data_IF_892738554613
#
_entry.id   IF_892738554613
#
_cell.length_a   1.000
_cell.length_b   1.000
_cell.length_c   1.000
_cell.angle_alpha   90.00
_cell.angle_beta   90.00
_cell.angle_gamma   90.00
#
_symmetry.space_group_name_H-M   'P 1'
#
loop_
_entity.id
_entity.type
_entity.pdbx_description
1 polymer ?
#
# COMPACT_ATOMS: atom_id res chain seq x y z
N UNK A 1 0.64 -1.16 -18.13
CA UNK A 1 0.08 -1.57 -16.11
C UNK A 1 -0.04 -2.72 -16.15
N UNK A 2 0.65 -3.33 -15.35
CA UNK A 2 -0.14 -4.26 -14.16
C UNK A 2 -0.93 -4.15 -12.38
N UNK A 3 -1.85 -4.54 -12.32
CA UNK A 3 -2.37 -4.80 -10.97
C UNK A 3 -2.55 -6.05 -10.63
N UNK A 4 -2.15 -6.45 -9.80
CA UNK A 4 -1.89 -7.72 -8.93
C UNK A 4 -3.17 -7.89 -7.69
N UNK A 5 -4.28 -8.99 -7.84
CA UNK A 5 -4.90 -8.75 -6.74
C UNK A 5 -4.85 -10.29 -6.45
N UNK A 6 -5.65 -10.51 -5.26
CA UNK A 6 -6.39 -12.34 -5.06
C UNK A 6 -6.67 -12.76 -5.90
N UNK A 7 -7.40 -14.29 -5.59
CA UNK A 7 -7.68 -14.96 -6.52
C UNK A 7 -9.03 -15.34 -6.30
N UNK A 8 -9.94 -14.14 -5.38
CA UNK A 8 -11.20 -14.24 -5.31
C UNK A 8 -12.04 -14.22 -6.23
N UNK A 9 -13.34 -14.85 -6.23
CA UNK A 9 -13.95 -14.45 -7.53
C UNK A 9 -14.90 -13.16 -7.67
N UNK A 10 -14.65 -12.56 -6.64
CA UNK A 10 -15.73 -11.10 -6.71
C UNK A 10 -14.53 -10.05 -7.10
N UNK A 11 -13.31 -10.12 -7.27
CA UNK A 11 -11.91 -9.35 -7.63
C UNK A 11 -11.95 -9.20 -9.14
N UNK A 12 -12.40 -10.77 -9.83
CA UNK A 12 -13.04 -10.45 -11.32
C UNK A 12 -13.57 -10.10 -12.11
N UNK A 13 -14.44 -10.27 -11.03
CA UNK A 13 -15.92 -9.14 -11.48
C UNK A 13 -15.53 -8.08 -11.92
N UNK A 14 -14.91 -7.39 -10.29
CA UNK A 14 -15.36 -6.40 -10.07
C UNK A 14 -14.22 -5.33 -11.04
N UNK A 15 -12.94 -5.86 -11.66
CA UNK A 15 -11.93 -5.82 -12.28
C UNK A 15 -12.71 -5.76 -13.90
N UNK A 16 -13.60 -6.48 -14.31
CA UNK A 16 -14.19 -6.51 -15.71
C UNK A 16 -15.35 -5.05 -15.60
N UNK A 17 -15.84 -4.82 -14.55
CA UNK A 17 -16.49 -4.09 -15.02
C UNK A 17 -16.02 -3.05 -14.83
N UNK A 18 -15.30 -2.40 -13.99
CA UNK A 18 -14.05 -0.96 -13.82
C UNK A 18 -13.88 -0.59 -15.75
N UNK A 19 -12.96 -2.08 -16.05
CA UNK A 19 -12.91 -2.06 -17.42
C UNK A 19 -13.82 -1.79 -18.51
N UNK A 20 -15.10 -2.04 -18.04
CA UNK A 20 -16.35 -1.57 -19.41
C UNK A 20 -16.71 -0.41 -18.95
N UNK A 21 -16.58 0.27 -17.67
CA UNK A 21 -16.54 1.64 -17.50
C UNK A 21 -15.77 2.50 -18.19
N UNK A 22 -14.40 2.15 -18.59
CA UNK A 22 -13.36 2.99 -19.14
C UNK A 22 -12.12 3.05 -18.13
N UNK A 23 -12.18 2.43 -16.95
CA UNK A 23 -11.07 2.45 -16.63
C UNK A 23 -10.24 1.05 -16.40
N UNK A 24 -8.89 1.41 -16.33
CA UNK A 24 -7.43 0.47 -16.56
C UNK A 24 -7.88 -0.47 -17.87
N UNK A 25 -7.80 0.23 -18.67
CA UNK A 25 -8.52 -1.16 -20.10
C UNK A 25 -7.59 -1.37 -20.54
N UNK A 26 -5.99 -0.71 -20.50
CA UNK A 26 -4.86 -1.58 -21.00
C UNK A 26 -3.67 -1.94 -19.51
N UNK A 27 -4.68 -2.13 -18.33
CA UNK A 27 -3.93 -3.01 -17.40
C UNK A 27 -4.03 -4.49 -17.27
N UNK A 28 -3.21 -4.95 -17.30
CA UNK A 28 -3.17 -6.59 -17.06
C UNK A 28 -3.79 -7.08 -15.67
N UNK A 29 -4.63 -7.68 -15.53
CA UNK A 29 -4.66 -8.37 -14.70
C UNK A 29 -3.91 -9.53 -14.13
N UNK A 30 -3.08 -9.64 -12.77
CA UNK A 30 -2.57 -10.70 -12.58
C UNK A 30 -3.17 -11.28 -10.86
N UNK A 31 -3.02 -12.91 -11.10
CA UNK A 31 -3.84 -13.46 -9.87
C UNK A 31 -2.93 -14.86 -9.37
N UNK A 32 -1.33 -14.20 -10.00
CA UNK A 32 -0.43 -15.19 -9.65
C UNK A 32 0.31 -15.14 -7.64
N UNK A 33 0.33 -16.48 -7.44
CA UNK A 33 0.47 -16.74 -6.00
C UNK A 33 1.27 -15.84 -5.40
N UNK A 34 2.70 -16.15 -5.95
CA UNK A 34 3.66 -15.54 -5.42
C UNK A 34 3.57 -14.21 -5.40
N UNK A 35 2.91 -13.14 -6.25
CA UNK A 35 3.24 -11.74 -6.44
C UNK A 35 1.91 -11.54 -4.74
N UNK A 36 0.80 -12.24 -4.78
CA UNK A 36 -0.06 -12.35 -3.41
C UNK A 36 0.70 -12.60 -2.31
N UNK A 37 1.94 -13.32 -2.45
CA UNK A 37 2.83 -13.63 -1.24
C UNK A 37 3.48 -12.75 -1.15
N UNK A 38 3.76 -11.70 -2.02
CA UNK A 38 4.45 -10.36 -1.54
C UNK A 38 3.73 -9.75 -0.65
N UNK A 39 2.66 -9.33 -1.65
CA UNK A 39 1.44 -8.39 -0.91
C UNK A 39 1.18 -8.38 0.64
N UNK A 40 0.77 -10.00 0.61
CA UNK A 40 0.53 -10.53 2.41
C UNK A 40 1.87 -10.35 2.92
N UNK A 41 2.98 -10.50 2.37
CA UNK A 41 4.22 -10.29 3.31
C UNK A 41 4.27 -9.07 3.61
N UNK A 42 3.87 -7.98 2.93
CA UNK A 42 3.92 -6.66 3.17
C UNK A 42 3.43 -5.95 4.47
N UNK A 43 2.40 -6.13 4.55
CA UNK A 43 0.77 -6.32 5.64
C UNK A 43 1.30 -7.36 6.75
N UNK A 44 2.26 -8.21 7.13
CA UNK A 44 2.43 -9.14 8.47
C UNK A 44 3.01 -7.98 9.41
N UNK A 45 3.89 -6.68 9.17
CA UNK A 45 4.30 -6.34 10.43
C UNK A 45 2.65 -5.31 11.06
N UNK A 46 1.96 -4.94 10.32
CA UNK A 46 0.67 -4.26 10.55
C UNK A 46 0.28 -5.24 11.32
N UNK A 47 -0.68 -6.30 10.94
CA UNK A 47 -0.98 -7.60 10.92
C UNK A 47 -0.80 -8.42 12.88
N UNK A 48 0.60 -8.11 12.54
CA UNK A 48 1.42 -8.62 14.15
C UNK A 48 0.99 -7.65 15.32
N UNK A 49 1.15 -6.18 14.90
CA UNK A 49 0.60 -4.91 15.42
C UNK A 49 -0.66 -5.14 16.03
N UNK A 50 -1.61 -5.58 15.63
CA UNK A 50 -2.77 -6.01 16.39
C UNK A 50 -3.36 -5.89 17.94
N UNK A 51 -3.36 -4.48 17.96
CA UNK A 51 -3.43 -4.38 19.15
C UNK A 51 -5.37 -4.05 19.37
N UNK A 52 -5.91 -4.32 19.96
CA UNK A 52 -7.11 -3.62 20.83
C UNK A 52 -7.28 -2.39 20.28
N UNK A 53 -8.03 -2.46 18.42
CA UNK A 53 -8.46 -0.85 18.09
C UNK A 53 -9.76 -0.62 18.73
N UNK A 54 -10.06 0.92 19.44
CA UNK A 54 -10.98 1.14 20.01
C UNK A 54 -12.09 1.03 18.99
N UNK A 55 -12.32 1.29 17.36
CA UNK A 55 -12.79 1.15 16.77
C UNK A 55 -12.73 0.93 15.30
N UNK A 56 -13.30 1.26 14.72
CA UNK A 56 -12.93 0.67 13.01
C UNK A 56 -12.35 1.89 12.42
N UNK A 57 -12.76 3.13 12.71
CA UNK A 57 -12.21 4.49 12.59
C UNK A 57 -10.98 4.46 13.23
N UNK A 58 -11.01 4.81 14.33
CA UNK A 58 -9.13 4.58 14.57
C UNK A 58 -8.57 3.50 14.21
N UNK A 59 -8.90 1.99 14.11
CA UNK A 59 -7.76 1.22 13.31
C UNK A 59 -7.77 1.74 11.62
N UNK A 60 -8.44 2.25 11.02
CA UNK A 60 -8.52 2.46 9.97
C UNK A 60 -7.31 4.12 9.29
N UNK A 61 -7.83 4.52 10.28
CA UNK A 61 -6.71 5.74 10.55
C UNK A 61 -5.53 5.57 10.78
N UNK A 62 -4.95 5.15 12.15
CA UNK A 62 -3.98 4.30 12.59
C UNK A 62 -2.97 3.08 11.37
N UNK A 63 -3.65 2.36 10.90
CA UNK A 63 -3.38 1.25 9.99
C UNK A 63 -2.68 2.27 8.30
N UNK A 64 -3.65 3.47 8.20
CA UNK A 64 -3.32 4.30 6.94
C UNK A 64 -2.33 5.02 7.12
N UNK A 65 -1.83 5.37 8.54
CA UNK A 65 -0.86 6.16 9.02
C UNK A 65 0.59 5.17 8.78
N UNK A 66 0.61 3.74 9.29
CA UNK A 66 1.46 3.05 9.18
C UNK A 66 2.07 2.71 8.02
N UNK A 67 1.42 2.43 6.80
CA UNK A 67 1.18 2.07 5.34
C UNK A 67 2.40 3.19 4.91
N UNK A 68 1.70 4.58 4.86
CA UNK A 68 1.92 5.94 4.34
C UNK A 68 3.18 5.98 4.47
N UNK A 69 3.98 5.87 6.14
CA UNK A 69 5.11 5.91 6.54
C UNK A 69 6.12 4.93 5.23
N UNK A 70 5.47 3.33 5.82
CA UNK A 70 6.38 2.13 5.33
C UNK A 70 6.33 3.12 3.79
N UNK A 71 5.31 2.93 3.28
CA UNK A 71 5.31 3.36 1.58
C UNK A 71 6.61 4.52 1.37
N UNK A 72 6.59 5.33 2.51
CA UNK A 72 7.57 6.65 2.32
C UNK A 72 9.14 6.22 2.25
N UNK A 73 9.23 4.87 3.34
CA UNK A 73 10.17 4.84 3.86
C UNK A 73 10.92 4.07 2.39
N UNK A 74 10.24 2.79 1.87
CA UNK A 74 10.73 1.72 0.32
C UNK A 74 10.88 3.13 -0.54
N UNK A 75 10.05 3.93 -0.76
CA UNK A 75 10.56 5.12 -1.72
C UNK A 75 12.19 5.34 -1.62
N UNK A 76 11.92 5.98 -0.03
CA UNK A 76 13.79 6.45 -0.12
C UNK A 76 14.89 5.65 -0.20
N UNK A 77 14.71 3.79 0.17
CA UNK A 77 15.19 2.65 0.16
C UNK A 77 15.68 2.61 -1.75
N UNK A 78 14.09 3.08 -1.80
CA UNK A 78 14.66 2.85 -3.96
C UNK A 78 15.45 3.88 -4.29
N UNK A 79 15.43 4.92 -3.82
CA UNK A 79 16.04 6.28 -4.09
C UNK A 79 17.61 6.17 -4.26
N UNK A 80 18.27 5.22 -3.66
CA UNK A 80 19.29 5.32 -2.77
C UNK A 80 19.98 6.33 -2.30
N UNK A 81 19.40 7.04 -1.75
CA UNK A 81 19.40 7.66 -0.83
C UNK A 81 20.46 7.64 0.26
N UNK A 82 21.76 8.39 0.22
CA UNK A 82 22.78 7.69 1.18
C UNK A 82 22.73 7.72 2.91
N UNK A 83 21.87 9.17 2.78
CA UNK A 83 21.54 9.37 4.20
C UNK A 83 20.37 8.47 4.96
N UNK A 84 20.62 8.76 6.65
CA UNK A 84 19.42 8.02 6.88
C UNK A 84 18.04 8.69 7.26
N UNK A 85 17.43 7.62 7.42
CA UNK A 85 16.23 7.70 7.10
C UNK A 85 15.29 8.21 8.79
N UNK A 86 14.85 9.74 7.82
CA UNK A 86 14.02 10.21 9.09
C UNK A 86 12.33 10.81 9.02
N UNK A 87 11.33 9.84 9.83
CA UNK A 87 10.06 10.14 9.62
C UNK A 87 9.79 12.06 9.47
N UNK A 88 10.55 12.24 10.66
CA UNK A 88 9.81 13.30 10.72
C UNK A 88 10.07 14.46 9.78
N UNK A 89 11.59 14.24 9.52
CA UNK A 89 12.04 15.14 7.98
C UNK A 89 10.91 14.85 6.99
N UNK A 90 11.39 13.10 6.78
CA UNK A 90 10.34 13.28 5.36
C UNK A 90 8.93 13.98 5.49
N UNK A 91 8.13 13.50 6.58
CA UNK A 91 6.80 14.35 6.43
C UNK A 91 6.73 15.77 6.91
N UNK A 92 7.90 16.52 7.43
CA UNK A 92 8.36 17.77 6.80
C UNK A 92 8.20 18.54 5.31
N UNK A 93 8.61 17.55 4.89
CA UNK A 93 9.08 18.02 3.36
C UNK A 93 7.91 17.64 2.46
N UNK A 94 7.57 16.21 2.84
CA UNK A 94 5.94 16.02 1.75
C UNK A 94 4.92 16.94 2.35
N UNK A 95 4.57 17.77 3.61
CA UNK A 95 3.86 18.83 4.14
C UNK A 95 4.51 20.27 3.46
N UNK A 96 5.43 20.39 2.87
CA UNK A 96 6.33 21.65 2.17
C UNK A 96 6.37 22.60 3.35
N UNK A 97 7.05 21.91 4.78
CA UNK A 97 7.17 22.58 5.97
C UNK A 97 8.40 22.71 5.70
N UNK A 98 9.41 23.65 5.67
CA UNK A 98 10.61 24.03 5.82
C UNK A 98 11.33 23.29 7.36
N UNK A 99 12.79 22.66 6.86
CA UNK A 99 13.08 21.83 7.72
C UNK A 99 13.12 22.49 9.32
#
# INVERSE_FOLDING_TARGET
KAIVTDKAPSLGSAFRKLQSVGLYTKTEHRTVRYLNNLIEQDHRPIKRRNKFYQSLRTASSTIKGMETLRGIYKKNRRNGTLFSFSVSTEIKVLMGIPA
#
